data_IF_346477857631
#
_entry.id   IF_346477857631
#
_cell.length_a   1.000
_cell.length_b   1.000
_cell.length_c   1.000
_cell.angle_alpha   90.00
_cell.angle_beta   90.00
_cell.angle_gamma   90.00
#
_symmetry.space_group_name_H-M   'P 1'
#
loop_
_entity.id
_entity.type
_entity.pdbx_description
1 polymer ?
#
# COMPACT_ATOMS: atom_id res chain seq x y z
N UNK A 1 -24.27 5.11 26.71
CA UNK A 1 -24.08 5.23 25.19
C UNK A 1 -22.78 6.02 24.31
N UNK A 2 -22.12 6.74 26.15
CA UNK A 2 -20.48 7.37 25.54
C UNK A 2 -19.40 6.42 24.79
N UNK A 3 -19.57 4.89 24.90
CA UNK A 3 -19.00 3.86 24.62
C UNK A 3 -19.24 3.57 23.04
N UNK A 4 -20.17 3.77 22.89
CA UNK A 4 -20.37 3.25 21.38
C UNK A 4 -20.13 3.99 20.36
N UNK A 5 -20.51 5.14 20.84
CA UNK A 5 -20.09 6.28 19.92
C UNK A 5 -18.23 6.50 19.42
N UNK A 6 -17.85 6.33 20.90
CA UNK A 6 -15.86 6.48 20.61
C UNK A 6 -15.26 5.30 19.40
N UNK A 7 -16.04 4.11 19.87
CA UNK A 7 -15.85 2.93 19.17
C UNK A 7 -16.02 2.90 17.48
N UNK A 8 -17.10 3.97 17.20
CA UNK A 8 -17.60 4.11 15.65
C UNK A 8 -16.88 5.16 14.93
N UNK A 9 -16.39 6.16 15.91
CA UNK A 9 -15.10 7.08 15.99
C UNK A 9 -13.70 6.31 14.95
N UNK A 10 -13.38 5.55 15.81
CA UNK A 10 -12.12 5.06 16.02
C UNK A 10 -11.64 3.89 14.55
N UNK A 11 -13.64 3.30 14.70
CA UNK A 11 -13.17 2.52 13.43
C UNK A 11 -13.09 3.63 12.15
N UNK A 12 -14.05 4.71 12.15
CA UNK A 12 -13.99 5.54 10.99
C UNK A 12 -12.63 6.07 10.46
N UNK A 13 -11.93 6.57 12.05
CA UNK A 13 -10.12 6.95 11.18
C UNK A 13 -10.04 5.93 10.85
N UNK A 14 -9.83 4.69 10.98
CA UNK A 14 -8.60 3.08 10.76
C UNK A 14 -9.73 3.32 9.27
N UNK A 15 -10.65 3.33 9.06
CA UNK A 15 -11.28 2.76 7.79
C UNK A 15 -10.70 4.30 6.41
N UNK A 16 -10.78 5.44 7.16
CA UNK A 16 -9.79 6.98 6.23
C UNK A 16 -8.65 6.66 6.23
N UNK A 17 -7.60 6.15 7.31
CA UNK A 17 -6.20 5.80 7.12
C UNK A 17 -6.05 4.59 5.72
N UNK A 18 -6.70 3.56 6.16
CA UNK A 18 -6.35 2.62 4.93
C UNK A 18 -6.75 3.44 3.44
N UNK A 19 -7.64 4.26 3.43
CA UNK A 19 -8.31 4.90 1.98
C UNK A 19 -7.34 5.58 1.72
N UNK A 20 -6.65 6.20 2.58
CA UNK A 20 -5.87 7.62 2.09
C UNK A 20 -4.68 6.65 1.78
N UNK A 21 -3.95 5.64 2.41
CA UNK A 21 -2.73 4.42 2.31
C UNK A 21 -3.17 4.23 0.73
N UNK A 22 -4.19 3.62 0.47
CA UNK A 22 -4.71 2.97 -1.03
C UNK A 22 -4.70 4.02 -2.07
N UNK A 23 -5.30 5.22 -1.77
CA UNK A 23 -4.70 5.90 -2.34
C UNK A 23 -3.48 6.63 -3.04
N UNK A 24 -2.45 6.43 -1.99
CA UNK A 24 -1.32 6.88 -2.10
C UNK A 24 -0.71 5.31 -2.67
N UNK A 25 -0.69 4.60 -2.51
CA UNK A 25 -0.60 3.05 -3.14
C UNK A 25 -0.99 3.51 -4.80
N UNK A 26 -2.31 3.69 -4.97
CA UNK A 26 -2.74 4.14 -6.45
C UNK A 26 -2.10 4.79 -7.13
N UNK A 27 -1.41 6.25 -6.45
CA UNK A 27 -0.53 7.07 -7.00
C UNK A 27 1.16 6.52 -7.49
N UNK A 28 1.25 5.92 -6.08
CA UNK A 28 2.72 4.75 -6.24
C UNK A 28 2.31 3.67 -7.57
N UNK A 29 1.04 3.14 -7.51
CA UNK A 29 0.99 1.76 -8.48
C UNK A 29 1.08 2.24 -9.75
N UNK A 30 0.84 3.17 -10.38
CA UNK A 30 1.16 3.68 -12.01
C UNK A 30 2.50 3.27 -12.30
N UNK A 31 3.41 4.21 -11.91
CA UNK A 31 4.75 3.79 -12.22
C UNK A 31 5.24 1.87 -11.90
N UNK A 32 4.87 1.73 -10.79
CA UNK A 32 5.08 0.39 -10.60
C UNK A 32 4.20 -0.78 -11.86
N UNK A 33 2.93 -0.78 -11.79
CA UNK A 33 2.29 -1.06 -13.03
C UNK A 33 3.50 -1.04 -14.55
N UNK A 34 3.90 0.68 -14.33
CA UNK A 34 4.29 0.75 -16.06
C UNK A 34 5.84 -0.20 -15.91
N UNK A 35 6.74 0.01 -15.10
CA UNK A 35 7.68 -0.56 -14.71
C UNK A 35 7.72 -2.15 -14.95
N UNK A 36 6.71 -2.74 -14.31
CA UNK A 36 6.70 -4.19 -14.51
C UNK A 36 6.18 -4.80 -15.77
N UNK A 37 4.96 -4.68 -15.89
CA UNK A 37 4.63 -4.91 -17.07
C UNK A 37 5.81 -4.60 -18.56
N UNK A 38 6.80 -3.54 -18.23
CA UNK A 38 8.09 -2.99 -19.13
C UNK A 38 8.97 -4.28 -19.24
N UNK A 39 9.43 -4.42 -17.90
CA UNK A 39 10.53 -4.93 -17.50
C UNK A 39 10.52 -6.59 -17.41
N UNK A 40 9.67 -6.64 -16.50
CA UNK A 40 9.88 -8.14 -15.86
C UNK A 40 9.12 -9.13 -16.44
N UNK A 41 8.05 -9.25 -17.45
CA UNK A 41 7.77 -10.28 -18.98
C UNK A 41 9.08 -10.09 -19.74
N UNK A 42 9.68 -8.92 -19.89
CA UNK A 42 10.58 -8.95 -20.91
C UNK A 42 11.76 -9.34 -20.78
N UNK A 43 12.11 -9.91 -19.40
CA UNK A 43 13.42 -9.71 -18.54
C UNK A 43 13.70 -11.45 -18.08
N UNK A 44 12.43 -11.63 -17.72
CA UNK A 44 12.38 -13.09 -16.61
C UNK A 44 11.45 -13.66 -17.12
N UNK A 45 10.38 -13.32 -18.19
CA UNK A 45 9.13 -13.95 -18.91
C UNK A 45 8.21 -14.33 -17.84
N UNK A 46 7.91 -13.63 -16.93
CA UNK A 46 7.05 -13.28 -16.38
C UNK A 46 5.41 -13.11 -16.97
N UNK A 47 4.47 -13.22 -16.00
CA UNK A 47 3.28 -12.69 -16.56
C UNK A 47 3.24 -10.87 -16.40
N UNK A 48 2.58 -10.54 -17.26
CA UNK A 48 1.95 -9.49 -16.96
C UNK A 48 1.09 -8.79 -15.99
N UNK A 49 1.03 -7.37 -14.95
CA UNK A 49 0.40 -7.97 -13.55
C UNK A 49 -0.72 -6.35 -14.13
N UNK A 50 -1.91 -6.57 -13.57
CA UNK A 50 -2.98 -5.68 -13.84
C UNK A 50 -2.41 -4.55 -12.88
N UNK A 51 -3.53 -3.50 -13.10
CA UNK A 51 -3.22 -2.11 -12.17
C UNK A 51 -3.57 -2.08 -10.43
N UNK A 52 -4.60 -3.54 -10.65
CA UNK A 52 -4.98 -3.97 -8.95
C UNK A 52 -3.49 -4.76 -8.38
N UNK A 53 -3.16 -5.80 -8.83
CA UNK A 53 -2.25 -6.65 -8.49
C UNK A 53 -0.62 -5.44 -8.15
N UNK A 54 -0.47 -4.32 -9.86
CA UNK A 54 0.38 -2.97 -9.10
C UNK A 54 0.13 -2.89 -7.40
N UNK A 55 -0.99 -2.24 -7.23
CA UNK A 55 -1.27 -2.00 -6.24
C UNK A 55 -1.16 -2.54 -5.10
N UNK A 56 -1.46 -3.78 -5.12
CA UNK A 56 -1.63 -4.91 -4.22
C UNK A 56 0.01 -5.25 -3.77
N UNK A 57 0.82 -5.43 -5.22
CA UNK A 57 2.33 -5.63 -4.61
C UNK A 57 3.03 -4.56 -3.55
N UNK A 58 2.88 -3.16 -4.15
CA UNK A 58 3.40 -1.78 -3.94
C UNK A 58 2.85 -2.06 -2.15
N UNK A 59 1.73 -2.75 -1.65
CA UNK A 59 1.20 -2.65 -0.50
C UNK A 59 2.04 -3.89 0.21
N UNK A 60 2.64 -4.60 -0.34
CA UNK A 60 3.10 -6.29 0.24
C UNK A 60 4.61 -5.86 -0.01
N UNK A 61 5.22 -4.84 -0.59
CA UNK A 61 6.37 -4.55 -0.42
C UNK A 61 6.86 -3.43 0.93
N UNK A 62 5.35 -2.68 1.11
CA UNK A 62 5.39 -1.65 1.90
C UNK A 62 5.16 -2.62 3.72
N UNK A 63 4.53 -3.68 3.61
CA UNK A 63 4.24 -4.25 4.71
C UNK A 63 5.54 -5.07 4.93
N UNK A 64 6.35 -5.88 3.82
CA UNK A 64 7.46 -6.62 3.85
C UNK A 64 9.03 -5.86 4.48
N UNK A 65 8.75 -4.33 3.87
CA UNK A 65 10.77 -3.63 3.84
C UNK A 65 9.55 -2.64 4.93
N UNK A 66 9.02 -2.63 6.05
CA UNK A 66 8.49 -1.76 6.94
C UNK A 66 9.45 -1.58 8.04
N UNK A 67 10.19 0.28 7.63
CA UNK A 67 11.30 0.67 8.25
C UNK A 67 11.27 0.68 9.26
N UNK A 68 12.01 -0.63 10.15
CA UNK A 68 12.15 -0.16 11.53
C UNK A 68 12.72 1.16 12.33
N UNK A 69 12.05 2.55 12.26
CA UNK A 69 12.72 3.63 12.78
C UNK A 69 13.51 3.44 13.84
N UNK A 70 14.60 2.89 14.16
CA UNK A 70 15.35 3.34 15.34
C UNK A 70 15.39 4.88 15.71
N UNK A 71 14.30 5.28 16.57
CA UNK A 71 14.58 6.55 17.06
C UNK A 71 15.60 6.43 18.22
N UNK A 72 16.71 7.07 17.68
CA UNK A 72 17.64 7.17 18.57
C UNK A 72 17.45 8.48 18.70
N UNK A 73 16.98 8.84 20.09
CA UNK A 73 16.98 10.03 20.71
C UNK A 73 17.74 10.34 21.68
N UNK A 74 19.55 10.89 20.75
CA UNK A 74 20.18 11.26 21.58
C UNK A 74 19.89 12.78 22.22
#
# INVERSE_FOLDING_TARGET
MYTLNEFVEKLGYAVLIIILLVFFALLTGIPVYFLWNWLMPEIFGLTEITLLQAIGLSLLCSLLFKPNMSSNKD
#
